data_IF_287813776505
#
_entry.id   IF_287813776505
#
_cell.length_a   1.000
_cell.length_b   1.000
_cell.length_c   1.000
_cell.angle_alpha   90.00
_cell.angle_beta   90.00
_cell.angle_gamma   90.00
#
_symmetry.space_group_name_H-M   'P 1'
#
loop_
_entity.id
_entity.type
_entity.pdbx_description
1 polymer ?
#
# COMPACT_ATOMS: atom_id res chain seq x y z
N UNK A 1 -20.22 5.59 1.65
CA UNK A 1 -21.14 5.80 1.35
C UNK A 1 -22.53 4.53 1.63
N UNK A 2 -23.71 5.28 1.95
CA UNK A 2 -24.38 4.49 2.66
C UNK A 2 -25.44 3.99 1.06
N UNK A 3 -25.46 2.95 0.87
CA UNK A 3 -26.34 2.19 -0.07
C UNK A 3 -27.76 2.09 0.32
N UNK A 4 -28.75 2.73 -0.27
CA UNK A 4 -29.70 2.49 -0.81
C UNK A 4 -30.14 2.10 -1.96
N UNK A 5 -30.97 0.73 -1.81
CA UNK A 5 -30.82 -0.11 -3.02
C UNK A 5 -32.58 0.96 -3.70
N UNK A 6 -32.15 1.66 -4.98
CA UNK A 6 -32.84 1.51 -5.89
C UNK A 6 -33.42 0.49 -6.90
N UNK A 7 -34.89 0.09 -5.87
CA UNK A 7 -35.50 -1.15 -6.64
C UNK A 7 -35.65 -0.82 -7.85
N UNK A 8 -34.61 -1.53 -8.65
CA UNK A 8 -35.43 -2.04 -10.48
C UNK A 8 -36.32 -2.87 -10.56
N UNK A 9 -37.70 -2.56 -11.00
CA UNK A 9 -38.44 -3.79 -11.13
C UNK A 9 -38.04 -5.11 -11.58
N UNK A 10 -37.92 -6.58 -11.12
CA UNK A 10 -37.71 -7.30 -11.36
C UNK A 10 -37.87 -7.99 -13.10
N UNK A 11 -37.00 -8.43 -13.72
CA UNK A 11 -36.92 -9.30 -14.52
C UNK A 11 -36.12 -10.64 -13.45
N UNK A 12 -36.91 -11.36 -12.65
CA UNK A 12 -36.27 -12.42 -11.78
C UNK A 12 -35.78 -13.51 -12.86
N UNK A 13 -34.85 -13.22 -13.15
CA UNK A 13 -34.06 -14.79 -13.70
C UNK A 13 -33.81 -15.74 -12.49
N UNK A 14 -34.09 -16.28 -12.84
CA UNK A 14 -33.92 -17.92 -11.66
C UNK A 14 -32.26 -18.08 -12.34
N UNK A 15 -31.02 -17.33 -11.35
CA UNK A 15 -29.71 -17.93 -11.39
C UNK A 15 -29.33 -18.91 -10.26
N UNK A 16 -30.21 -19.58 -9.88
CA UNK A 16 -30.18 -20.77 -8.87
C UNK A 16 -29.01 -22.26 -9.42
N UNK A 17 -29.04 -21.94 -10.78
CA UNK A 17 -28.26 -23.14 -11.16
C UNK A 17 -27.01 -22.71 -11.98
N UNK A 18 -27.29 -21.00 -11.61
CA UNK A 18 -26.37 -20.93 -13.39
C UNK A 18 -24.66 -19.92 -12.80
N UNK A 19 -25.11 -19.40 -11.41
CA UNK A 19 -24.08 -18.49 -10.74
C UNK A 19 -23.92 -19.16 -9.36
N UNK A 20 -22.48 -20.16 -9.11
CA UNK A 20 -21.66 -20.42 -8.26
C UNK A 20 -20.92 -19.13 -8.10
N UNK A 21 -20.62 -18.67 -6.66
CA UNK A 21 -19.11 -17.58 -6.24
C UNK A 21 -18.16 -18.40 -6.98
N UNK A 22 -17.39 -17.73 -7.85
CA UNK A 22 -16.56 -18.78 -8.82
C UNK A 22 -15.42 -19.07 -7.61
N UNK A 23 -15.51 -18.35 -6.17
CA UNK A 23 -14.39 -18.85 -5.06
C UNK A 23 -15.38 -19.30 -4.26
N UNK A 24 -15.05 -20.35 -3.76
CA UNK A 24 -15.49 -21.08 -2.63
C UNK A 24 -15.01 -20.09 -1.20
N UNK A 25 -16.36 -19.72 -0.48
CA UNK A 25 -16.36 -18.71 0.54
C UNK A 25 -16.32 -19.73 1.85
N UNK A 26 -15.21 -19.95 2.30
CA UNK A 26 -15.01 -20.65 3.88
C UNK A 26 -16.32 -20.37 4.70
N UNK A 27 -17.08 -21.73 5.10
CA UNK A 27 -18.44 -21.57 5.81
C UNK A 27 -19.59 -20.55 5.46
N UNK A 28 -20.03 -20.45 3.96
CA UNK A 28 -20.53 -19.40 2.94
C UNK A 28 -21.63 -20.41 2.89
N UNK A 29 -23.29 -20.21 2.90
CA UNK A 29 -24.01 -20.91 1.89
C UNK A 29 -24.68 -20.24 1.31
N UNK A 30 -24.31 -19.86 0.11
CA UNK A 30 -25.32 -18.62 -1.11
C UNK A 30 -26.99 -19.37 -0.79
N UNK A 31 -27.83 -18.48 -0.54
CA UNK A 31 -29.44 -18.44 -0.34
C UNK A 31 -29.87 -18.36 -1.69
N UNK A 32 -29.51 -16.59 -1.93
CA UNK A 32 -29.82 -16.13 -3.23
C UNK A 32 -28.94 -15.36 -3.99
N UNK A 33 -28.95 -15.00 -5.28
CA UNK A 33 -28.14 -13.97 -6.02
C UNK A 33 -29.16 -13.28 -6.76
N UNK A 34 -29.02 -11.48 -6.86
CA UNK A 34 -29.36 -10.78 -7.61
C UNK A 34 -28.41 -9.74 -8.10
N UNK A 35 -29.08 -9.56 -9.54
CA UNK A 35 -28.29 -8.43 -9.88
C UNK A 35 -28.85 -7.25 -9.94
N UNK A 36 -28.11 -5.92 -9.19
CA UNK A 36 -29.12 -4.60 -8.49
C UNK A 36 -28.23 -3.69 -9.58
N UNK A 37 -28.57 -2.38 -9.72
CA UNK A 37 -27.98 -0.94 -9.90
C UNK A 37 -27.60 -0.43 -8.85
N UNK A 38 -26.15 -0.28 -8.94
CA UNK A 38 -25.92 0.64 -7.19
C UNK A 38 -25.46 1.99 -8.16
N UNK A 39 -25.32 3.09 -6.96
CA UNK A 39 -24.78 4.55 -7.45
C UNK A 39 -23.79 4.72 -7.99
N UNK A 40 -23.85 5.41 -8.79
CA UNK A 40 -23.16 5.91 -9.78
C UNK A 40 -23.54 4.96 -11.68
N UNK A 41 -24.74 4.28 -11.68
CA UNK A 41 -25.31 3.56 -12.42
C UNK A 41 -24.17 2.06 -13.05
N UNK A 42 -23.97 2.03 -12.02
CA UNK A 42 -22.94 0.13 -12.52
C UNK A 42 -23.86 -0.35 -11.70
N UNK A 43 -23.83 -1.78 -12.62
CA UNK A 43 -24.48 -3.45 -12.14
C UNK A 43 -23.53 -3.93 -11.32
N UNK A 44 -24.16 -4.58 -10.33
CA UNK A 44 -23.63 -5.60 -9.13
C UNK A 44 -24.63 -6.65 -8.87
N UNK A 45 -23.08 -7.48 -8.71
CA UNK A 45 -24.30 -8.93 -8.38
C UNK A 45 -24.19 -9.09 -6.85
N UNK A 46 -25.10 -9.30 -5.67
CA UNK A 46 -24.79 -9.44 -4.61
C UNK A 46 -25.46 -10.93 -4.37
N UNK A 47 -25.13 -11.63 -3.83
CA UNK A 47 -24.78 -12.77 -3.14
C UNK A 47 -25.37 -12.73 -1.78
N UNK A 48 -26.45 -13.35 -1.61
CA UNK A 48 -27.19 -13.37 -0.30
C UNK A 48 -27.10 -14.97 0.62
N UNK A 49 -26.77 -14.70 1.88
CA UNK A 49 -26.05 -16.11 2.17
C UNK A 49 -25.82 -15.88 3.75
N UNK A 50 -25.92 -17.40 4.64
CA UNK A 50 -25.50 -17.94 5.98
C UNK A 50 -24.30 -18.02 6.05
N UNK A 51 -23.59 -17.81 6.96
CA UNK A 51 -22.29 -18.09 7.97
C UNK A 51 -22.57 -19.73 8.61
N UNK A 52 -21.78 -21.09 8.33
CA UNK A 52 -22.22 -22.18 9.03
C UNK A 52 -21.22 -21.84 10.64
N UNK A 53 -22.20 -22.13 11.61
CA UNK A 53 -21.49 -22.05 12.42
C UNK A 53 -21.67 -23.48 13.91
N UNK A 54 -21.20 -23.71 14.47
CA UNK A 54 -21.87 -24.62 15.82
C UNK A 54 -22.21 -23.90 17.01
N UNK A 55 -22.96 -24.80 17.15
CA UNK A 55 -24.63 -24.12 18.76
C UNK A 55 -23.52 -23.91 19.73
N UNK A 56 -23.48 -22.36 19.69
CA UNK A 56 -22.97 -21.63 20.96
C UNK A 56 -22.92 -22.27 21.95
N UNK A 57 -21.95 -22.40 22.52
CA UNK A 57 -22.11 -22.51 24.43
C UNK A 57 -21.36 -21.12 25.22
N UNK A 58 -21.63 -20.39 26.34
CA UNK A 58 -21.06 -19.82 27.32
C UNK A 58 -19.90 -20.08 27.79
N UNK A 59 -18.39 -19.52 27.35
CA UNK A 59 -17.71 -20.05 28.11
C UNK A 59 -17.33 -19.34 29.12
N UNK A 60 -17.88 -18.55 29.88
CA UNK A 60 -18.25 -18.17 31.40
C UNK A 60 -18.78 -19.37 32.26
N UNK A 61 -20.03 -20.01 31.83
CA UNK A 61 -20.92 -20.48 32.89
C UNK A 61 -21.55 -21.98 31.86
N UNK A 62 -20.84 -21.76 30.99
CA UNK A 62 -21.42 -23.42 29.94
C UNK A 62 -22.71 -23.39 29.68
N UNK A 63 -23.69 -22.81 29.70
CA UNK A 63 -24.81 -22.69 29.25
C UNK A 63 -24.63 -22.42 27.88
N UNK A 64 -25.94 -23.15 26.73
CA UNK A 64 -26.39 -22.55 25.96
C UNK A 64 -26.58 -21.20 25.45
N UNK A 65 -26.21 -20.98 24.80
CA UNK A 65 -26.98 -19.69 23.96
C UNK A 65 -27.84 -19.48 23.31
N UNK A 66 -28.55 -18.36 23.45
CA UNK A 66 -29.82 -18.55 22.24
C UNK A 66 -29.71 -17.50 21.42
N UNK A 67 -30.09 -17.54 20.41
CA UNK A 67 -30.37 -16.01 18.93
C UNK A 67 -31.25 -15.02 19.80
N UNK A 68 -29.82 -13.74 19.63
CA UNK A 68 -30.74 -12.55 20.70
C UNK A 68 -31.13 -11.37 19.02
N UNK A 69 -30.55 -11.82 18.18
CA UNK A 69 -30.76 -10.62 16.90
C UNK A 69 -30.20 -11.39 15.89
N UNK A 70 -30.72 -11.05 14.69
CA UNK A 70 -30.25 -11.51 13.24
C UNK A 70 -29.73 -9.87 12.71
N UNK A 71 -28.54 -9.91 12.21
CA UNK A 71 -27.50 -8.80 11.38
C UNK A 71 -27.17 -9.25 10.40
N UNK A 72 -26.98 -7.74 9.77
CA UNK A 72 -26.78 -8.40 8.04
C UNK A 72 -25.06 -7.49 8.09
N UNK A 73 -24.36 -8.53 7.00
CA UNK A 73 -23.05 -7.60 6.77
C UNK A 73 -22.60 -7.73 5.79
N UNK A 74 -22.20 -6.59 4.81
CA UNK A 74 -22.21 -6.57 3.50
C UNK A 74 -20.47 -6.02 3.27
N UNK A 75 -20.10 -7.33 2.30
CA UNK A 75 -18.56 -7.11 2.16
C UNK A 75 -18.34 -6.89 0.48
N UNK A 76 -17.29 -6.33 0.07
CA UNK A 76 -16.64 -6.35 -1.03
C UNK A 76 -16.12 -7.26 -1.36
N UNK A 77 -16.12 -8.00 -2.77
CA UNK A 77 -15.65 -9.66 -3.11
C UNK A 77 -15.12 -8.70 -4.48
N UNK A 78 -14.23 -9.73 -5.13
CA UNK A 78 -13.79 -9.91 -6.44
C UNK A 78 -14.39 -9.22 -7.50
N UNK A 79 -14.54 -8.28 -8.38
CA UNK A 79 -15.28 -7.84 -9.51
C UNK A 79 -15.73 -9.49 -10.32
N UNK A 80 -16.87 -9.14 -10.97
CA UNK A 80 -17.17 -10.34 -11.85
C UNK A 80 -17.28 -9.87 -13.34
N UNK A 81 -15.80 -9.55 -13.80
CA UNK A 81 -15.65 -8.82 -14.89
C UNK A 81 -15.85 -7.32 -14.70
N UNK A 82 -16.80 -6.71 -15.55
CA UNK A 82 -17.36 -5.14 -15.47
C UNK A 82 -18.45 -4.96 -14.43
N UNK A 83 -18.65 -6.57 -13.29
CA UNK A 83 -19.75 -6.02 -12.46
C UNK A 83 -18.88 -5.90 -11.09
N UNK A 84 -19.66 -5.12 -10.32
CA UNK A 84 -19.56 -4.78 -8.80
C UNK A 84 -19.77 -6.62 -8.19
N UNK A 85 -19.27 -6.95 -7.28
CA UNK A 85 -19.62 -7.67 -6.04
C UNK A 85 -19.57 -8.05 -5.04
N UNK A 86 -21.03 -8.19 -4.17
CA UNK A 86 -21.02 -7.84 -3.26
C UNK A 86 -21.36 -9.10 -2.23
N UNK A 87 -20.97 -9.79 -1.17
CA UNK A 87 -21.62 -10.79 -0.16
C UNK A 87 -22.46 -10.09 1.35
N UNK A 88 -23.48 -10.59 0.98
CA UNK A 88 -24.33 -10.16 1.86
C UNK A 88 -24.59 -11.16 3.04
N UNK A 89 -23.81 -11.11 4.37
CA UNK A 89 -23.57 -12.63 4.96
C UNK A 89 -25.21 -12.19 6.27
N UNK A 90 -25.69 -12.95 6.64
CA UNK A 90 -26.55 -13.23 7.57
C UNK A 90 -25.91 -13.49 8.27
N UNK A 91 -25.88 -12.66 9.79
CA UNK A 91 -25.63 -13.17 11.00
C UNK A 91 -26.30 -13.36 12.07
N UNK A 92 -25.78 -14.18 12.90
CA UNK A 92 -26.82 -14.76 13.89
C UNK A 92 -25.94 -14.16 15.49
N UNK A 93 -26.10 -12.96 16.06
CA UNK A 93 -25.92 -12.53 17.29
C UNK A 93 -26.32 -13.68 18.89
N UNK A 94 -25.91 -14.24 19.94
CA UNK A 94 -26.28 -14.73 20.74
C UNK A 94 -26.17 -14.31 22.14
N UNK A 95 -26.95 -14.68 22.65
CA UNK A 95 -27.19 -14.07 24.03
C UNK A 95 -27.08 -15.50 25.08
N UNK A 96 -26.55 -15.21 26.06
CA UNK A 96 -26.20 -15.94 27.34
C UNK A 96 -27.38 -16.01 28.17
N UNK A 97 -28.79 -16.59 28.89
CA UNK A 97 -29.44 -16.18 29.54
C UNK A 97 -28.98 -16.02 31.02
N UNK A 98 -28.10 -16.75 31.17
CA UNK A 98 -27.67 -17.13 32.69
C UNK A 98 -26.76 -15.99 32.88
N UNK A 99 -25.60 -15.41 32.04
CA UNK A 99 -24.70 -14.32 32.84
C UNK A 99 -24.70 -12.85 31.49
N UNK A 100 -25.65 -13.36 30.80
CA UNK A 100 -26.09 -11.98 29.78
C UNK A 100 -24.55 -11.58 28.50
N UNK A 101 -24.10 -12.07 28.43
CA UNK A 101 -22.71 -12.29 27.60
C UNK A 101 -23.34 -12.38 26.23
N UNK A 102 -22.60 -12.15 25.03
CA UNK A 102 -23.17 -12.20 24.08
C UNK A 102 -21.80 -12.96 22.87
N UNK A 103 -21.86 -13.20 21.83
CA UNK A 103 -21.09 -13.77 21.27
C UNK A 103 -21.86 -13.82 19.60
N UNK A 104 -21.17 -14.28 18.47
CA UNK A 104 -21.53 -13.86 17.37
C UNK A 104 -19.98 -14.58 16.50
N UNK A 105 -21.07 -15.56 15.71
CA UNK A 105 -19.73 -16.01 14.71
C UNK A 105 -18.54 -15.30 14.41
N UNK A 106 -17.83 -15.42 13.84
CA UNK A 106 -16.60 -14.77 12.67
C UNK A 106 -16.96 -15.37 11.44
N UNK A 107 -16.78 -13.94 10.57
CA UNK A 107 -17.16 -14.50 8.77
C UNK A 107 -15.66 -14.88 8.50
N UNK A 108 -15.40 -16.23 8.29
CA UNK A 108 -13.91 -16.79 7.77
C UNK A 108 -12.99 -15.88 6.81
N UNK A 109 -13.75 -15.27 5.99
CA UNK A 109 -13.26 -14.87 4.49
C UNK A 109 -13.28 -12.89 4.75
N UNK A 110 -14.07 -12.71 5.98
CA UNK A 110 -14.01 -11.20 6.17
C UNK A 110 -11.94 -11.03 6.19
N UNK A 111 -12.09 -9.76 5.55
CA UNK A 111 -10.61 -8.66 5.96
C UNK A 111 -10.86 -8.46 7.28
N UNK A 112 -9.56 -8.53 8.38
CA UNK A 112 -9.60 -7.87 9.35
C UNK A 112 -9.67 -6.79 9.64
N UNK A 113 -9.31 -5.53 8.87
CA UNK A 113 -9.26 -4.23 8.79
C UNK A 113 -10.82 -3.71 8.05
N UNK A 114 -10.98 -4.26 7.02
CA UNK A 114 -11.49 -3.84 6.32
C UNK A 114 -12.98 -4.78 5.58
N UNK A 115 -14.16 -3.52 5.04
CA UNK A 115 -15.65 -4.53 4.40
C UNK A 115 -15.30 -5.39 3.39
N UNK A 116 -13.76 -5.82 3.42
CA UNK A 116 -13.75 -6.83 2.06
C UNK A 116 -14.01 -8.26 2.42
N UNK A 117 -13.70 -9.16 1.39
CA UNK A 117 -13.59 -10.52 0.91
C UNK A 117 -11.83 -10.60 1.09
N UNK A 118 -11.19 -11.78 2.29
CA UNK A 118 -9.99 -11.75 2.25
C UNK A 118 -9.31 -12.28 0.58
N UNK A 119 -10.18 -12.61 -0.36
CA UNK A 119 -9.71 -12.89 -1.78
C UNK A 119 -9.43 -11.83 -2.76
N UNK A 120 -10.31 -10.68 -1.91
CA UNK A 120 -9.83 -9.12 -2.76
C UNK A 120 -9.35 -8.39 -2.08
N UNK A 121 -8.83 -8.54 -0.96
CA UNK A 121 -7.88 -7.70 -0.57
C UNK A 121 -6.06 -8.42 -0.99
N UNK A 122 -6.42 -9.54 -1.13
CA UNK A 122 -5.50 -10.63 -1.73
C UNK A 122 -4.96 -10.24 -3.22
N UNK A 123 -6.36 -10.02 -4.22
CA UNK A 123 -6.22 -9.46 -5.02
C UNK A 123 -5.68 -8.09 -5.26
N UNK A 124 -6.19 -7.20 -4.44
CA UNK A 124 -5.18 -5.76 -4.34
C UNK A 124 -4.26 -5.29 -4.07
N UNK A 125 -3.66 -6.35 -3.46
CA UNK A 125 -2.11 -6.75 -2.90
C UNK A 125 -1.42 -7.33 -4.40
N UNK A 126 -1.91 -8.10 -5.29
CA UNK A 126 -1.21 -8.57 -6.22
C UNK A 126 -1.12 -7.58 -7.61
N UNK A 127 -2.19 -6.01 -7.08
CA UNK A 127 -2.31 -5.39 -8.20
C UNK A 127 -1.06 -4.18 -7.95
N UNK A 128 -0.84 -4.12 -6.62
CA UNK A 128 -0.19 -3.26 -6.05
C UNK A 128 1.46 -3.70 -6.15
N UNK A 129 1.39 -4.80 -5.86
CA UNK A 129 2.80 -5.68 -6.18
C UNK A 129 3.23 -5.20 -7.68
N UNK A 130 2.56 -5.78 -8.58
CA UNK A 130 2.42 -5.41 -9.98
C UNK A 130 3.22 -4.01 -10.37
N UNK A 131 3.02 -3.16 -9.67
CA UNK A 131 3.62 -1.41 -10.13
C UNK A 131 2.24 -0.75 -10.27
N UNK A 132 0.79 -1.44 -10.11
CA UNK A 132 -0.39 -0.67 -10.34
C UNK A 132 -0.52 0.26 -9.07
N UNK A 133 -1.08 1.86 -9.79
CA UNK A 133 -1.33 2.83 -8.72
C UNK A 133 -2.59 2.78 -7.66
N UNK A 134 -2.85 3.06 -6.75
CA UNK A 134 -3.54 3.39 -5.75
C UNK A 134 -5.05 3.68 -6.51
N UNK A 135 -4.86 4.43 -7.72
CA UNK A 135 -6.33 5.24 -8.13
C UNK A 135 -6.58 4.07 -9.29
N UNK A 136 -5.56 3.28 -10.02
CA UNK A 136 -5.54 2.78 -11.15
C UNK A 136 -7.03 1.13 -10.19
N UNK A 137 -6.46 0.79 -9.32
CA UNK A 137 -6.70 -0.45 -8.39
C UNK A 137 -8.36 -0.25 -7.99
N UNK A 138 -7.95 0.93 -7.24
CA UNK A 138 -9.44 1.72 -6.66
C UNK A 138 -10.72 1.59 -7.99
N UNK A 139 -10.26 1.88 -9.15
CA UNK A 139 -11.35 2.12 -10.67
C UNK A 139 -11.48 0.37 -10.68
N UNK A 140 -10.29 -0.54 -10.69
CA UNK A 140 -10.68 -1.98 -11.05
C UNK A 140 -11.52 -2.65 -10.32
N UNK A 141 -11.09 -2.36 -8.49
CA UNK A 141 -11.80 -2.74 -7.64
C UNK A 141 -13.08 -3.02 -7.20
N UNK A 142 -13.19 -1.37 -7.44
CA UNK A 142 -14.55 -0.59 -6.90
C UNK A 142 -14.73 -0.36 -5.55
N UNK A 143 -13.44 -0.05 -5.12
CA UNK A 143 -13.27 0.45 -3.77
C UNK A 143 -12.61 2.05 -3.61
N UNK A 144 -12.89 2.47 -2.30
CA UNK A 144 -12.34 3.74 -2.16
C UNK A 144 -10.95 3.89 -2.34
N UNK A 145 -10.20 5.24 -2.84
CA UNK A 145 -8.74 4.79 -2.68
C UNK A 145 -8.05 5.16 -1.46
N UNK A 146 -9.10 5.16 -0.64
CA UNK A 146 -8.65 5.49 1.25
C UNK A 146 -8.30 3.67 1.68
N UNK A 147 -9.05 3.10 1.12
CA UNK A 147 -9.32 1.61 1.22
C UNK A 147 -7.67 0.88 1.05
N UNK A 148 -7.66 1.24 -0.74
CA UNK A 148 -6.75 0.69 -1.04
C UNK A 148 -5.49 1.15 -0.73
N UNK A 149 -5.04 2.21 -0.03
CA UNK A 149 -4.12 2.64 0.46
C UNK A 149 -4.20 2.57 1.84
N UNK A 150 -5.15 1.99 2.33
CA UNK A 150 -4.97 0.80 3.91
C UNK A 150 -4.61 -0.15 3.71
N UNK A 151 -4.88 -1.20 2.83
CA UNK A 151 -4.54 -2.15 2.16
C UNK A 151 -3.04 -2.07 1.86
N UNK A 152 -2.80 -1.34 1.16
CA UNK A 152 -1.13 -0.94 0.76
C UNK A 152 0.13 -1.00 1.80
N UNK A 153 -0.74 -0.12 2.98
CA UNK A 153 -0.22 0.42 3.83
C UNK A 153 0.15 -1.00 5.16
N UNK A 154 -1.10 -2.10 5.13
CA UNK A 154 -0.84 -3.07 5.83
C UNK A 154 0.14 -4.22 5.16
N UNK A 155 0.25 -4.37 3.63
CA UNK A 155 1.14 -4.95 3.14
C UNK A 155 2.31 -4.48 3.12
N UNK A 156 2.72 -3.21 3.21
CA UNK A 156 4.09 -2.87 3.42
C UNK A 156 4.78 -2.69 4.80
N UNK A 157 3.67 -2.74 5.48
CA UNK A 157 4.28 -3.42 7.16
C UNK A 157 4.55 -4.56 7.33
N UNK A 158 3.84 -5.43 6.36
CA UNK A 158 3.93 -6.62 6.94
C UNK A 158 5.34 -7.32 6.10
N UNK A 159 5.46 -6.84 4.55
CA UNK A 159 6.60 -7.13 3.90
C UNK A 159 7.76 -6.44 4.67
N UNK A 160 7.93 -5.15 5.14
CA UNK A 160 9.03 -4.23 5.48
C UNK A 160 9.42 -4.15 6.98
N UNK A 161 8.61 -4.52 8.03
CA UNK A 161 8.44 -4.40 9.55
C UNK A 161 8.57 -5.73 10.39
N UNK A 162 9.08 -5.21 11.26
CA UNK A 162 9.24 -6.77 12.49
C UNK A 162 8.86 -6.03 13.60
N UNK A 163 8.18 -6.66 14.57
CA UNK A 163 8.20 -6.36 15.95
C UNK A 163 9.35 -7.19 16.73
N UNK A 164 9.67 -6.21 17.56
CA UNK A 164 11.13 -6.19 18.65
C UNK A 164 10.31 -6.85 19.83
N UNK A 165 11.15 -7.77 20.21
CA UNK A 165 11.01 -8.49 22.05
C UNK A 165 9.98 -7.39 22.59
N UNK A 166 10.12 -5.95 22.98
CA UNK A 166 9.40 -5.18 23.40
C UNK A 166 8.45 -4.41 22.77
N UNK A 167 7.68 -5.06 21.50
CA UNK A 167 6.71 -4.75 20.87
C UNK A 167 6.75 -3.39 20.19
N UNK A 168 8.18 -3.06 19.78
CA UNK A 168 8.43 -2.06 18.76
C UNK A 168 8.57 -2.57 17.37
N UNK A 169 7.78 -1.92 16.85
CA UNK A 169 7.89 -1.83 15.20
C UNK A 169 8.92 -1.47 14.74
N UNK A 170 9.81 -2.17 13.75
CA UNK A 170 11.23 -1.85 13.23
C UNK A 170 11.24 -2.16 11.61
N UNK A 171 11.87 -1.37 11.22
CA UNK A 171 12.30 -1.85 9.98
C UNK A 171 12.87 -3.45 10.09
N UNK A 172 12.87 -4.31 9.14
CA UNK A 172 13.84 -5.66 8.96
C UNK A 172 14.45 -5.41 8.27
N UNK A 173 15.77 -5.89 8.69
CA UNK A 173 17.14 -5.71 8.21
C UNK A 173 16.96 -6.58 7.15
N UNK A 174 18.00 -6.29 6.27
CA UNK A 174 17.65 -6.82 4.62
C UNK A 174 18.43 -7.96 4.54
N UNK A 175 17.69 -8.65 4.25
CA UNK A 175 18.03 -10.20 3.96
C UNK A 175 19.41 -10.95 3.42
N UNK A 176 19.43 -9.70 2.05
CA UNK A 176 20.83 -10.28 1.20
C UNK A 176 22.04 -8.83 1.62
N UNK A 177 22.50 -9.23 1.31
CA UNK A 177 24.20 -8.73 1.38
C UNK A 177 23.98 -7.97 -0.07
N UNK A 178 23.77 -6.29 0.00
CA UNK A 178 24.36 -5.72 -0.93
C UNK A 178 25.37 -4.93 -1.10
N UNK A 179 25.73 -4.67 -2.35
CA UNK A 179 27.26 -4.68 -2.90
C UNK A 179 27.63 -3.08 -3.36
N UNK A 180 26.28 -3.16 -4.01
CA UNK A 180 26.44 -1.34 -4.85
C UNK A 180 25.08 -0.63 -3.80
N UNK A 181 24.96 0.51 -3.24
CA UNK A 181 24.11 1.54 -2.87
C UNK A 181 24.02 2.27 -3.67
N UNK A 182 22.54 3.27 -3.87
CA UNK A 182 22.25 4.65 -4.29
C UNK A 182 21.58 5.09 -2.84
N UNK A 183 22.07 6.37 -3.08
CA UNK A 183 21.17 7.28 -1.82
C UNK A 183 20.47 8.46 -2.54
N UNK A 184 19.41 8.99 -2.25
CA UNK A 184 18.88 9.92 -2.29
C UNK A 184 17.25 10.67 -2.18
N UNK A 185 17.07 11.95 -2.28
CA UNK A 185 16.23 12.59 -1.54
C UNK A 185 15.34 12.60 -2.33
N UNK A 186 13.69 12.72 -2.04
CA UNK A 186 12.36 12.82 -2.39
C UNK A 186 12.16 14.20 -1.39
N UNK A 187 10.88 14.66 -2.30
CA UNK A 187 9.84 15.94 -1.47
C UNK A 187 8.76 14.94 -0.85
N UNK A 188 8.88 14.51 -0.04
CA UNK A 188 7.77 13.50 0.67
C UNK A 188 6.30 14.53 0.96
N UNK A 189 6.58 15.57 1.17
CA UNK A 189 5.67 16.50 1.80
C UNK A 189 5.27 17.79 1.08
N UNK A 190 4.22 18.19 1.47
CA UNK A 190 4.11 19.65 1.01
C UNK A 190 4.76 20.33 1.78
N UNK A 191 5.74 21.55 1.15
CA UNK A 191 6.51 22.58 2.33
C UNK A 191 7.91 21.67 1.98
N UNK A 192 8.64 22.09 2.36
CA UNK A 192 10.47 21.72 2.38
C UNK A 192 10.83 20.28 3.42
N UNK A 193 9.78 19.56 3.09
CA UNK A 193 10.23 17.96 3.87
C UNK A 193 10.53 17.23 2.73
N UNK A 194 11.69 16.79 3.45
CA UNK A 194 12.87 15.68 2.59
C UNK A 194 12.40 14.46 3.17
N UNK A 195 12.43 13.19 2.15
CA UNK A 195 12.90 11.83 2.98
C UNK A 195 14.23 11.59 1.97
N UNK A 196 14.64 10.80 2.54
CA UNK A 196 16.07 10.24 2.03
C UNK A 196 15.70 8.62 2.01
N UNK A 197 16.26 7.99 1.07
CA UNK A 197 15.56 6.42 0.64
C UNK A 197 17.57 6.17 0.46
N UNK A 198 17.28 4.85 0.51
CA UNK A 198 18.67 4.13 0.00
C UNK A 198 17.80 2.14 -0.62
N UNK A 199 19.09 2.77 -1.79
CA UNK A 199 18.40 1.87 -2.76
C UNK A 199 19.41 0.23 -3.28
N UNK A 200 19.48 -0.44 -2.90
CA UNK A 200 19.96 -1.73 -3.52
C UNK A 200 20.56 -1.45 -4.89
N UNK A 201 21.42 -1.57 -6.09
CA UNK A 201 21.13 -0.78 -7.24
C UNK A 201 21.15 -2.04 -8.04
N UNK A 202 21.33 -3.12 -7.51
CA UNK A 202 21.28 -4.56 -8.19
C UNK A 202 19.70 -5.34 -8.21
N UNK A 203 19.11 -5.40 -7.17
CA UNK A 203 18.16 -5.53 -7.27
C UNK A 203 16.95 -4.74 -7.32
N UNK A 204 16.91 -2.94 -7.14
CA UNK A 204 15.95 -2.15 -7.32
C UNK A 204 15.60 -1.88 -5.82
N UNK A 205 15.94 -2.94 -5.10
CA UNK A 205 14.87 -2.78 -3.74
C UNK A 205 15.47 -1.40 -2.36
N UNK A 206 14.41 -0.86 -2.07
CA UNK A 206 14.66 -0.03 -1.19
C UNK A 206 14.65 -0.78 0.17
N UNK A 207 16.21 -0.55 0.70
CA UNK A 207 16.66 -1.10 2.15
C UNK A 207 16.28 -0.39 3.03
N UNK A 208 16.04 1.32 2.91
CA UNK A 208 15.93 1.82 4.22
C UNK A 208 14.98 3.33 3.48
N UNK A 209 14.11 3.71 4.42
CA UNK A 209 13.51 5.16 3.93
C UNK A 209 13.65 5.92 5.77
N UNK A 210 13.65 7.31 5.50
CA UNK A 210 13.63 7.88 6.36
C UNK A 210 13.34 9.24 6.40
N UNK A 211 12.29 9.89 7.09
CA UNK A 211 12.14 11.54 7.22
C UNK A 211 13.77 12.40 7.25
N UNK A 212 13.85 13.55 6.68
CA UNK A 212 15.24 14.27 6.86
C UNK A 212 16.38 13.93 5.35
N UNK A 213 16.98 14.67 5.29
CA UNK A 213 18.24 14.98 4.13
C UNK A 213 19.70 15.25 4.92
N UNK A 214 20.10 14.80 5.82
CA UNK A 214 21.47 14.94 6.97
C UNK A 214 21.71 13.97 7.30
N UNK A 215 22.93 13.88 7.62
CA UNK A 215 23.95 13.03 8.20
C UNK A 215 23.28 11.89 8.88
N UNK A 216 22.29 12.33 9.92
CA UNK A 216 21.83 11.05 10.49
C UNK A 216 20.65 10.21 10.00
N UNK A 217 20.50 10.38 9.19
CA UNK A 217 19.92 9.54 7.85
C UNK A 217 20.76 8.43 7.93
N UNK A 218 21.79 8.64 7.20
CA UNK A 218 22.91 7.80 7.20
C UNK A 218 23.32 6.81 8.13
N UNK A 219 23.35 7.34 9.09
CA UNK A 219 24.03 7.20 10.18
C UNK A 219 23.41 6.38 11.06
N UNK A 220 21.60 6.38 11.06
CA UNK A 220 21.01 5.96 11.47
C UNK A 220 20.57 4.27 10.45
N UNK A 221 20.39 4.32 8.97
CA UNK A 221 21.23 3.71 8.37
C UNK A 221 22.24 2.44 8.88
N UNK A 222 23.25 2.55 9.11
CA UNK A 222 24.80 2.50 9.44
C UNK A 222 24.06 1.58 10.43
N UNK A 223 23.47 2.00 11.79
CA UNK A 223 23.55 1.23 12.85
C UNK A 223 22.02 0.44 12.76
N UNK A 224 21.28 0.87 12.01
CA UNK A 224 20.33 -0.22 11.66
C UNK A 224 20.93 -1.83 11.32
N UNK A 225 21.53 -1.77 9.86
CA UNK A 225 21.94 -3.08 9.16
C UNK A 225 23.23 -3.48 9.89
N UNK A 226 24.17 -2.60 10.76
CA UNK A 226 25.47 -3.20 11.09
C UNK A 226 26.65 -2.73 10.32
N UNK A 227 28.00 -2.69 11.20
CA UNK A 227 28.87 -2.12 10.67
C UNK A 227 29.61 -3.78 9.97
N UNK A 228 29.15 -4.41 10.16
CA UNK A 228 29.72 -5.97 9.41
C UNK A 228 28.48 -5.65 8.48
N UNK A 229 27.31 -5.73 8.24
CA UNK A 229 26.77 -5.83 6.82
C UNK A 229 27.59 -4.44 6.07
N UNK A 230 27.93 -3.39 6.67
CA UNK A 230 28.85 -2.69 5.49
C UNK A 230 30.12 -2.71 4.96
N UNK A 231 30.54 -4.02 5.48
CA UNK A 231 31.76 -3.91 4.82
C UNK A 231 31.62 -4.59 3.85
N UNK A 232 30.66 -5.49 3.43
CA UNK A 232 30.54 -5.93 2.33
C UNK A 232 29.65 -5.26 0.85
N UNK A 233 29.63 -3.63 1.19
CA UNK A 233 29.06 -2.36 0.95
C UNK A 233 30.37 -2.16 -0.21
N UNK A 234 30.27 -2.23 -1.46
CA UNK A 234 31.81 -1.69 -2.31
C UNK A 234 31.94 -0.56 -2.72
N UNK A 235 30.45 0.24 -3.05
CA UNK A 235 30.08 1.57 -3.60
C UNK A 235 29.05 1.82 -2.90
N UNK A 236 28.84 3.28 -3.15
CA UNK A 236 27.57 3.89 -2.12
C UNK A 236 27.42 5.47 -4.22
N UNK A 237 26.32 5.24 -4.43
CA UNK A 237 26.07 6.50 -5.74
C UNK A 237 25.42 7.40 -4.84
N UNK A 238 25.75 8.37 -4.62
CA UNK A 238 24.95 9.59 -4.20
C UNK A 238 25.22 11.07 -5.27
N UNK A 239 24.06 11.99 -4.47
CA UNK A 239 24.24 13.16 -5.24
C UNK A 239 25.24 14.06 -4.84
N UNK A 240 25.69 14.89 -5.61
CA UNK A 240 26.94 16.39 -4.87
C UNK A 240 26.57 16.59 -3.57
N UNK A 241 25.55 16.28 -2.42
CA UNK A 241 24.94 16.60 -1.57
C UNK A 241 26.49 15.97 0.14
N UNK A 242 27.13 17.10 -0.16
CA UNK A 242 28.53 16.82 1.21
C UNK A 242 27.58 16.02 2.68
N UNK A 243 26.99 16.48 3.19
CA UNK A 243 26.29 15.52 4.05
C UNK A 243 26.41 14.04 3.98
N UNK A 244 26.24 13.43 2.71
CA UNK A 244 25.70 12.23 2.50
C UNK A 244 26.83 11.32 2.28
N UNK A 245 27.77 12.22 1.74
CA UNK A 245 29.27 11.77 1.21
C UNK A 245 30.34 11.58 2.65
N UNK A 246 30.17 12.44 3.47
CA UNK A 246 30.94 12.67 4.38
C UNK A 246 30.86 11.68 5.85
N UNK A 247 29.31 11.51 5.84
CA UNK A 247 28.57 10.86 6.65
C UNK A 247 29.09 9.28 6.49
N UNK A 248 29.07 8.46 4.91
CA UNK A 248 29.69 7.30 4.74
C UNK A 248 31.02 7.30 4.96
N UNK A 249 32.23 8.48 4.40
CA UNK A 249 33.33 8.36 4.99
C UNK A 249 33.95 8.22 6.02
N UNK A 250 33.32 8.56 6.97
CA UNK A 250 33.02 9.18 8.45
C UNK A 250 33.37 7.45 8.72
N UNK A 251 32.24 6.70 8.58
CA UNK A 251 31.89 5.72 9.68
C UNK A 251 32.05 4.38 8.58
N UNK A 252 32.24 4.28 7.53
CA UNK A 252 33.04 3.53 6.67
C UNK A 252 33.80 3.94 5.35
N UNK A 253 35.24 4.02 5.82
CA UNK A 253 36.28 4.19 4.76
C UNK A 253 36.78 3.74 3.82
N UNK A 254 36.01 2.45 3.67
CA UNK A 254 36.18 1.90 2.71
C UNK A 254 35.91 1.69 1.70
N UNK A 255 34.28 2.39 1.58
CA UNK A 255 33.57 2.31 0.65
C UNK A 255 34.01 3.56 -0.75
N UNK A 256 33.70 3.05 -1.75
CA UNK A 256 33.81 4.01 -2.91
C UNK A 256 32.63 4.85 -3.26
N UNK A 257 32.67 6.28 -3.32
CA UNK A 257 31.86 7.03 -3.33
C UNK A 257 31.75 7.17 -5.08
N UNK A 258 30.25 7.46 -5.47
CA UNK A 258 30.40 7.68 -6.82
C UNK A 258 29.46 8.49 -6.90
N UNK A 259 29.80 10.05 -7.52
CA UNK A 259 28.58 10.88 -7.61
C UNK A 259 27.29 10.49 -8.93
N UNK A 260 26.26 10.16 -9.13
CA UNK A 260 24.93 10.31 -9.79
C UNK A 260 25.64 11.59 -10.87
N UNK A 261 25.63 10.57 -12.28
CA UNK A 261 26.09 10.87 -13.30
C UNK A 261 24.48 12.32 -14.00
N UNK A 262 23.35 12.14 -13.50
CA UNK A 262 22.15 12.93 -13.93
C UNK A 262 22.44 14.50 -12.94
N UNK A 263 22.99 14.60 -11.91
CA UNK A 263 23.36 15.85 -10.96
C UNK A 263 24.82 16.15 -11.23
N UNK A 264 25.70 15.56 -11.84
CA UNK A 264 27.00 16.07 -12.51
C UNK A 264 26.65 16.76 -13.67
N UNK A 265 25.72 16.09 -14.94
CA UNK A 265 24.79 17.26 -15.76
C UNK A 265 24.67 18.45 -15.26
N UNK A 266 23.74 18.11 -14.51
CA UNK A 266 22.79 19.11 -13.84
C UNK A 266 23.17 20.71 -13.76
N UNK A 267 24.12 19.98 -12.99
CA UNK A 267 25.02 21.27 -12.11
C UNK A 267 25.83 21.84 -13.33
N UNK A 268 26.29 21.16 -14.30
CA UNK A 268 27.17 21.58 -15.58
C UNK A 268 26.08 22.56 -16.18
N UNK A 269 24.91 21.90 -16.36
CA UNK A 269 24.19 22.80 -17.03
C UNK A 269 23.66 24.40 -16.56
N UNK A 270 23.71 24.00 -15.12
CA UNK A 270 22.70 25.30 -14.61
C UNK A 270 23.71 26.15 -13.92
N UNK A 271 25.29 25.70 -13.93
CA UNK A 271 26.47 26.67 -13.47
C UNK A 271 27.63 26.72 -14.48
N UNK A 272 27.76 26.60 -14.93
CA UNK A 272 28.28 26.76 -16.47
C UNK A 272 27.58 26.70 -17.65
N UNK A 273 26.54 26.26 -18.55
CA UNK A 273 25.73 26.40 -19.51
C UNK A 273 24.88 28.06 -19.32
N UNK A 274 24.49 27.65 -18.18
CA UNK A 274 23.46 28.99 -17.74
C UNK A 274 24.06 29.91 -17.94
N UNK A 275 25.12 29.92 -16.90
CA UNK A 275 25.99 31.47 -16.89
C UNK A 275 26.89 32.16 -18.44
N UNK A 276 27.28 31.32 -18.85
CA UNK A 276 27.75 31.22 -20.51
C UNK A 276 26.74 32.01 -21.11
N UNK A 277 25.76 31.43 -21.19
CA UNK A 277 24.30 32.15 -22.03
C UNK A 277 23.87 33.50 -21.59
N UNK A 278 23.87 33.64 -20.07
CA UNK A 278 23.60 34.96 -19.75
C UNK A 278 24.59 36.17 -20.11
N UNK A 279 25.90 35.99 -20.38
CA UNK A 279 27.35 36.65 -20.42
C UNK A 279 27.02 36.96 -21.99
N UNK A 280 26.27 35.85 -22.62
CA UNK A 280 26.38 36.04 -24.17
C UNK A 280 25.37 37.03 -24.17
N UNK A 281 24.41 36.77 -23.66
CA UNK A 281 22.85 37.78 -24.28
C UNK A 281 23.59 39.36 -23.57
N UNK A 282 23.92 39.23 -22.39
CA UNK A 282 24.84 40.77 -22.17
C UNK A 282 25.59 41.35 -23.20
N UNK A 283 26.50 40.35 -24.07
CA UNK A 283 27.57 40.65 -25.03
C UNK A 283 26.82 41.31 -25.73
N UNK A 284 25.76 40.85 -25.97
CA UNK A 284 24.77 40.65 -27.69
C UNK A 284 24.13 42.35 -27.32
N UNK A 285 23.97 42.05 -26.20
CA UNK A 285 22.65 43.32 -26.13
C UNK A 285 23.61 44.69 -25.79
N UNK A 286 24.84 45.17 -25.73
CA UNK A 286 25.93 45.90 -25.55
C UNK A 286 25.90 46.21 -26.87
N UNK A 287 25.79 45.37 -27.70
CA UNK A 287 26.35 45.35 -29.39
C UNK A 287 24.96 45.96 -30.49
N UNK A 288 23.61 45.85 -29.70
CA UNK A 288 22.59 46.37 -30.22
C UNK A 288 22.08 45.26 -30.90
N UNK A 289 22.56 43.66 -30.89
CA UNK A 289 21.87 42.45 -31.40
C UNK A 289 20.54 42.26 -30.73
N UNK A 290 19.58 41.72 -31.64
CA UNK A 290 18.34 41.24 -31.14
C UNK A 290 18.49 40.25 -30.45
N UNK A 291 17.87 39.76 -29.61
CA UNK A 291 18.18 38.42 -28.32
C UNK A 291 17.56 36.87 -29.13
N UNK A 292 16.59 37.46 -30.47
CA UNK A 292 16.55 36.22 -30.88
C UNK A 292 17.10 35.57 -32.03
N UNK A 293 18.35 36.24 -32.05
CA UNK A 293 19.79 35.37 -32.80
C UNK A 293 20.93 34.53 -31.70
N UNK A 294 20.73 34.42 -30.62
CA UNK A 294 21.15 33.00 -29.62
C UNK A 294 20.40 32.16 -29.97
N UNK A 295 20.71 31.36 -30.67
CA UNK A 295 20.07 29.49 -30.72
C UNK A 295 21.39 28.55 -30.53
#
# INVERSE_FOLDING_TARGET
>A
MDYTPAKVRNASVDFSNMLCIPHRLPGFINTSTELVRVEGGREAYVFHGDIIYDQPWCEACGSKMEIHQHLHTRLRHLPFGPYLTFILVDRVQFRCDCCGRTWMPEIPFRSKHHRVTLQLEAFVEDLLERGDTNKKVSLLCGLHQRTVKSIDKARLQRLYTEFTPNGQRVFRKPDRQARYLAIDEIKAHRGYKFATHIVDLETGRILWFQDGKKKDVVYAFIRHVGLEWMKGVIAVACDMNSDFQEAFVEKCPHLTIVFDHFHIVKNFNEKVISEIRKDEQRRLENEGKDRKSVV
#
